data_IF_047695298500
#
_entry.id   IF_047695298500
#
_cell.length_a   1.000
_cell.length_b   1.000
_cell.length_c   1.000
_cell.angle_alpha   90.00
_cell.angle_beta   90.00
_cell.angle_gamma   90.00
#
_symmetry.space_group_name_H-M   'P 1'
#
loop_
_entity.id
_entity.type
_entity.pdbx_description
1 polymer ?
#
# COMPACT_ATOMS: atom_id res chain seq x y z
N UNK A 1 -8.03 -11.50 5.86
CA UNK A 1 -6.69 -10.48 5.50
C UNK A 1 -7.01 -8.67 6.14
N UNK A 2 -5.60 -8.47 6.71
CA UNK A 2 -6.20 -7.14 7.19
C UNK A 2 -4.88 -6.27 6.45
N UNK A 3 -4.89 -5.40 6.14
CA UNK A 3 -3.49 -3.78 5.77
C UNK A 3 -4.33 -2.90 6.64
N UNK A 4 -2.80 -2.84 7.69
CA UNK A 4 -2.53 -2.06 8.26
C UNK A 4 -1.40 -0.73 7.47
N UNK A 5 -1.72 0.83 7.52
CA UNK A 5 -1.37 1.68 7.28
C UNK A 5 -0.91 2.75 8.19
N UNK A 6 -0.03 3.96 7.90
CA UNK A 6 0.30 4.70 9.11
C UNK A 6 -0.99 5.84 8.57
N UNK A 7 -1.09 6.18 9.82
CA UNK A 7 -2.90 6.55 10.21
C UNK A 7 -2.16 8.51 9.55
N UNK A 8 -1.00 8.66 10.40
CA UNK A 8 -0.70 10.39 10.49
C UNK A 8 -0.21 10.19 9.36
N UNK A 9 -0.38 9.46 8.28
CA UNK A 9 0.57 9.68 6.51
C UNK A 9 -1.27 9.98 5.93
N UNK A 10 -1.62 10.85 5.66
CA UNK A 10 -2.55 10.88 4.34
C UNK A 10 -2.61 10.18 3.40
N UNK A 11 -1.00 10.75 2.50
CA UNK A 11 -0.90 9.79 1.83
C UNK A 11 -1.10 7.98 1.75
N UNK A 12 -0.92 7.76 3.02
CA UNK A 12 -0.91 6.40 3.04
C UNK A 12 -2.37 5.86 3.62
N UNK A 13 -3.49 7.07 3.91
CA UNK A 13 -4.75 7.04 4.11
C UNK A 13 -5.76 6.83 3.16
N UNK A 14 -4.87 7.85 2.43
CA UNK A 14 -5.64 7.56 0.73
C UNK A 14 -5.69 6.71 -0.17
N UNK A 15 -4.55 5.95 -0.24
CA UNK A 15 -3.63 4.72 -0.81
C UNK A 15 -4.06 3.57 -0.68
N UNK A 16 -4.73 3.39 1.12
CA UNK A 16 -5.51 2.64 1.33
C UNK A 16 -6.71 2.80 0.77
N UNK A 17 -7.47 4.01 1.31
CA UNK A 17 -8.96 3.60 1.26
C UNK A 17 -9.08 3.41 -0.74
N UNK A 18 -8.05 3.95 -1.83
CA UNK A 18 -7.80 3.37 -2.56
C UNK A 18 -7.87 2.25 -3.26
N UNK A 19 -6.95 1.27 -2.30
CA UNK A 19 -6.57 -0.28 -2.51
C UNK A 19 -7.98 -0.77 -1.89
N UNK A 20 -9.08 -0.42 -1.13
CA UNK A 20 -10.67 -1.12 -0.51
C UNK A 20 -11.50 -1.07 -1.52
N UNK A 21 -11.09 0.24 -2.24
CA UNK A 21 -11.89 0.55 -3.70
C UNK A 21 -11.56 -0.84 -4.57
N UNK A 22 -10.83 -1.01 -4.61
CA UNK A 22 -10.12 -2.08 -5.91
C UNK A 22 -10.40 -3.54 -5.16
N UNK A 23 -10.13 -3.59 -3.79
CA UNK A 23 -10.28 -4.64 -2.82
C UNK A 23 -11.15 -4.68 -2.26
N UNK A 24 -12.50 -4.95 -2.35
CA UNK A 24 -13.32 -4.51 -1.39
C UNK A 24 -13.16 -5.88 -0.18
N UNK A 25 -12.62 -6.85 -0.26
CA UNK A 25 -12.68 -8.52 0.27
C UNK A 25 -11.42 -7.63 1.53
N UNK A 26 -10.66 -6.63 1.46
CA UNK A 26 -9.65 -6.30 1.82
C UNK A 26 -9.89 -5.53 3.39
N UNK A 27 -10.19 -5.91 4.76
CA UNK A 27 -10.08 -4.95 5.80
C UNK A 27 -9.11 -3.76 5.88
N UNK A 28 -8.97 -2.57 6.26
CA UNK A 28 -8.04 -1.66 6.35
C UNK A 28 -8.38 -0.88 7.66
N UNK A 29 -6.85 -1.24 8.55
CA UNK A 29 -6.94 -0.56 9.98
C UNK A 29 -6.02 0.54 9.51
N UNK A 30 -6.34 1.59 10.37
CA UNK A 30 -5.16 2.46 10.96
C UNK A 30 -4.64 2.41 11.59
N UNK A 31 -3.40 2.34 12.03
CA UNK A 31 -2.27 2.30 13.22
C UNK A 31 -0.90 3.06 12.59
N UNK A 32 -0.05 2.82 13.31
CA UNK A 32 1.48 3.27 13.21
C UNK A 32 2.67 2.70 13.00
N UNK A 33 2.38 2.41 11.61
CA UNK A 33 3.15 1.08 11.25
C UNK A 33 4.47 1.76 10.89
N UNK A 34 5.93 1.53 10.76
CA UNK A 34 6.78 1.90 10.05
C UNK A 34 7.07 1.98 9.08
N UNK A 35 6.36 0.57 8.25
CA UNK A 35 5.90 0.87 6.98
C UNK A 35 4.04 0.05 6.66
N UNK A 36 3.88 0.31 4.99
CA UNK A 36 2.74 -0.29 5.37
C UNK A 36 2.56 -1.92 5.04
N UNK A 37 1.89 -2.35 6.01
CA UNK A 37 1.93 -4.04 6.58
C UNK A 37 0.27 -4.74 6.08
N UNK A 38 0.72 -6.03 5.28
CA UNK A 38 -0.56 -6.77 5.16
C UNK A 38 -0.81 -8.27 5.82
N UNK A 39 -1.57 -8.03 6.87
CA UNK A 39 -1.71 -9.40 7.78
C UNK A 39 -2.34 -10.41 7.10
N UNK A 40 -1.60 -11.60 6.86
CA UNK A 40 -2.34 -12.62 6.56
C UNK A 40 -2.24 -13.99 7.03
N UNK A 41 -2.75 -15.35 6.82
CA UNK A 41 -2.96 -16.53 8.20
C UNK A 41 -1.85 -17.22 7.38
N UNK A 42 -1.12 -16.50 6.42
CA UNK A 42 0.49 -17.01 6.31
C UNK A 42 1.85 -16.14 6.64
N UNK A 43 1.25 -14.95 7.56
CA UNK A 43 2.21 -14.50 8.03
C UNK A 43 2.27 -12.62 7.61
N UNK A 44 3.08 -11.20 8.16
CA UNK A 44 3.34 -10.33 7.73
C UNK A 44 3.91 -10.13 7.27
N UNK A 45 3.29 -9.29 5.77
CA UNK A 45 4.10 -8.91 4.47
C UNK A 45 3.90 -7.34 4.54
N UNK A 46 5.25 -6.49 3.95
CA UNK A 46 5.35 -5.47 4.29
C UNK A 46 6.16 -4.60 3.02
N UNK A 47 5.68 -3.01 3.08
CA UNK A 47 6.00 -2.29 1.89
C UNK A 47 5.34 -2.46 0.40
N UNK A 48 5.78 -2.60 -0.05
CA UNK A 48 5.24 -2.84 -1.80
C UNK A 48 4.77 -4.47 -1.91
N UNK A 49 5.35 -5.45 -1.37
CA UNK A 49 4.81 -6.90 -1.16
C UNK A 49 3.41 -6.86 -0.27
N UNK A 50 3.13 -6.11 0.37
CA UNK A 50 1.73 -6.24 1.18
C UNK A 50 0.48 -5.87 0.10
N UNK A 51 0.95 -4.28 -0.61
CA UNK A 51 0.15 -3.47 -1.69
C UNK A 51 -0.38 -4.64 -2.84
N UNK A 52 1.11 -5.68 -3.37
CA UNK A 52 0.86 -6.03 -4.46
C UNK A 52 0.43 -7.29 -3.89
N UNK A 53 0.32 -8.22 -2.81
CA UNK A 53 -0.92 -9.36 -2.88
C UNK A 53 -1.92 -8.56 -2.14
N UNK A 54 -2.22 -7.55 -1.72
CA UNK A 54 -3.86 -7.36 -1.60
C UNK A 54 -4.67 -6.95 -3.03
N UNK A 55 -3.59 -6.61 -4.38
CA UNK A 55 -3.73 -6.15 -5.29
C UNK A 55 -4.33 -7.59 -6.48
N UNK A 56 -3.17 -8.63 -6.14
CA UNK A 56 -3.22 -9.70 -6.57
C UNK A 56 -4.12 -11.07 -6.12
N UNK A 57 -5.53 -10.76 -4.78
CA UNK A 57 -5.97 -11.17 -4.64
C UNK A 57 -7.50 -10.20 -4.62
N UNK A 58 -7.45 -9.06 -5.49
CA UNK A 58 -8.16 -8.94 -5.46
C UNK A 58 -9.60 -9.21 -6.08
N UNK A 59 -10.60 -9.15 -6.72
CA UNK A 59 -12.04 -9.69 -7.65
C UNK A 59 -11.54 -9.17 -8.96
N UNK A 60 -11.05 -7.64 -9.27
CA UNK A 60 -10.75 -7.44 -10.52
C UNK A 60 -9.41 -8.14 -11.41
N UNK A 61 -9.55 -8.19 -12.43
CA UNK A 61 -8.50 -8.81 -13.50
C UNK A 61 -7.22 -8.09 -13.44
N UNK A 62 -7.90 -6.97 -13.71
CA UNK A 62 -6.26 -6.36 -14.24
C UNK A 62 -5.88 -5.79 -12.57
N UNK A 63 -6.69 -5.46 -11.91
CA UNK A 63 -5.78 -5.47 -10.33
C UNK A 63 -5.15 -6.53 -9.78
N UNK A 64 -5.56 -8.21 -10.29
CA UNK A 64 -4.88 -8.93 -10.05
C UNK A 64 -3.57 -8.88 -10.72
N UNK A 65 -3.70 -8.86 -12.44
CA UNK A 65 -2.75 -8.71 -12.82
C UNK A 65 -1.43 -7.68 -12.57
N UNK A 66 -2.13 -6.20 -12.25
CA UNK A 66 -1.02 -5.26 -11.42
C UNK A 66 -0.75 -5.79 -9.91
N UNK A 67 -0.90 -6.72 -9.31
CA UNK A 67 -0.28 -7.41 -8.34
C UNK A 67 0.40 -8.33 -8.95
N UNK A 68 0.65 -8.99 -9.23
CA UNK A 68 1.41 -9.86 -9.97
C UNK A 68 2.69 -9.24 -10.08
N UNK A 69 2.52 -8.55 -11.27
CA UNK A 69 3.70 -7.75 -11.66
C UNK A 69 4.48 -6.89 -11.17
N UNK A 70 4.01 -6.29 -9.93
CA UNK A 70 3.89 -5.18 -8.29
C UNK A 70 5.24 -6.65 -7.81
N UNK A 71 4.79 -7.91 -7.72
CA UNK A 71 5.62 -9.02 -6.91
C UNK A 71 6.66 -9.33 -8.01
N UNK A 72 6.82 -9.27 -9.14
CA UNK A 72 7.87 -9.64 -9.96
C UNK A 72 9.32 -9.34 -9.72
N UNK A 73 9.96 -10.50 -9.30
CA UNK A 73 11.24 -10.17 -9.23
C UNK A 73 12.22 -9.08 -9.70
N UNK A 74 11.82 -9.89 -11.14
CA UNK A 74 12.79 -8.61 -12.17
C UNK A 74 12.48 -7.23 -11.75
N UNK A 75 11.73 -6.81 -12.05
CA UNK A 75 10.96 -5.27 -11.42
C UNK A 75 11.10 -4.60 -9.98
N UNK A 76 11.41 -5.54 -8.66
CA UNK A 76 11.73 -5.40 -7.89
C UNK A 76 12.83 -4.38 -7.39
N UNK A 77 13.69 -4.14 -7.99
CA UNK A 77 14.69 -2.90 -7.71
C UNK A 77 14.13 -1.78 -8.64
N UNK A 78 13.31 -1.36 -9.79
CA UNK A 78 11.84 -0.21 -9.71
C UNK A 78 11.38 -0.03 -9.20
N UNK A 79 10.20 -0.88 -8.36
CA UNK A 79 9.49 -0.86 -7.48
C UNK A 79 10.32 -0.52 -6.30
N UNK A 80 10.79 -0.92 -5.63
CA UNK A 80 11.81 -0.83 -4.37
C UNK A 80 12.28 0.65 -4.64
N UNK A 81 12.85 1.49 -5.24
CA UNK A 81 13.08 2.77 -5.88
C UNK A 81 12.07 3.59 -5.87
N UNK A 82 11.01 3.64 -6.48
CA UNK A 82 9.78 4.71 -6.39
C UNK A 82 9.17 4.18 -4.95
N UNK A 83 8.99 3.31 -4.41
CA UNK A 83 8.54 2.71 -3.31
C UNK A 83 9.60 3.62 -1.70
N UNK A 84 10.78 3.73 -1.63
CA UNK A 84 11.79 4.18 -1.45
C UNK A 84 11.71 6.12 -1.56
N UNK A 85 11.37 6.11 -2.56
CA UNK A 85 10.93 7.46 -2.80
C UNK A 85 10.18 8.26 -2.29
N UNK A 86 8.75 7.02 -2.66
CA UNK A 86 7.66 7.61 -1.95
C UNK A 86 7.82 7.74 -0.67
N UNK A 87 8.53 6.39 0.04
CA UNK A 87 8.23 6.74 1.47
C UNK A 87 9.41 8.20 2.18
N UNK A 88 10.39 8.37 1.35
CA UNK A 88 11.04 9.79 1.58
C UNK A 88 10.48 10.74 1.39
N UNK A 89 9.44 10.78 0.08
CA UNK A 89 8.45 12.18 0.16
C UNK A 89 7.28 12.39 0.63
N UNK A 90 7.01 11.09 1.49
CA UNK A 90 5.23 10.80 1.91
C UNK A 90 4.81 11.90 2.57
N UNK A 91 5.82 12.99 3.38
CA UNK A 91 5.20 14.48 3.90
C UNK A 91 5.33 15.43 3.45
N UNK A 92 5.59 15.17 1.92
CA UNK A 92 5.25 16.36 0.39
C UNK A 92 4.02 15.76 -0.47
N UNK A 93 3.30 14.49 -0.56
CA UNK A 93 2.46 14.28 -0.82
C UNK A 93 1.12 14.16 -0.58
N UNK A 94 0.92 14.38 0.45
CA UNK A 94 -0.71 14.75 1.13
C UNK A 94 -1.84 15.54 -0.01
N UNK A 95 -0.49 16.85 -0.14
CA UNK A 95 -1.17 17.86 -0.37
C UNK A 95 -1.32 17.41 -2.46
N UNK A 96 -0.85 16.67 -2.75
CA UNK A 96 -0.43 16.55 -4.60
C UNK A 96 -1.84 15.11 -4.37
N UNK A 97 -2.44 14.51 -3.46
CA UNK A 97 -3.76 13.84 -3.46
C UNK A 97 -5.02 14.07 -2.78
N UNK A 98 -4.54 16.01 -2.32
CA UNK A 98 -5.69 16.25 -1.73
C UNK A 98 -6.03 15.86 0.08
N UNK A 99 -5.09 14.84 0.21
CA UNK A 99 -5.18 14.35 1.62
C UNK A 99 -4.21 15.32 2.55
N UNK A 100 -4.59 15.17 3.46
CA UNK A 100 -4.30 16.33 4.55
C UNK A 100 -2.56 15.33 4.99
N UNK A 101 -1.80 16.69 5.16
CA UNK A 101 -0.30 16.58 4.96
C UNK A 101 -0.21 15.60 6.68
N UNK A 102 1.01 14.98 6.65
CA UNK A 102 1.21 14.01 8.13
C UNK A 102 1.17 14.81 8.80
N UNK A 103 0.59 14.26 9.85
CA UNK A 103 0.66 15.40 11.35
C UNK A 103 2.10 14.71 12.03
N UNK A 104 3.01 16.01 11.80
CA UNK A 104 4.08 15.23 12.25
C UNK A 104 4.11 15.55 14.39
#
# INVERSE_FOLDING_TARGET
>A
MTFIYDSDCGFCQWSAQHLARINPALTITPSHPAAAELHTEHGVERGHRAIGLALAQAPRRWARIAGWVLLQRSLHWLFAGIYAVIARYRHRLGPLVGASTCRL
#
